data_IF_448485579709
#
_entry.id   IF_448485579709
#
_cell.length_a   1.000
_cell.length_b   1.000
_cell.length_c   1.000
_cell.angle_alpha   90.00
_cell.angle_beta   90.00
_cell.angle_gamma   90.00
#
_symmetry.space_group_name_H-M   'P 1'
#
loop_
_entity.id
_entity.type
_entity.pdbx_description
1 polymer ?
#
# COMPACT_ATOMS: atom_id res chain seq x y z
N UNK A 1 45.68 -34.22 4.41
CA UNK A 1 44.98 -34.20 5.30
C UNK A 1 43.29 -34.52 5.23
N UNK A 2 42.35 -35.33 5.19
CA UNK A 2 41.35 -35.93 4.32
C UNK A 2 40.49 -35.89 5.61
N UNK A 3 39.36 -35.39 5.55
CA UNK A 3 38.32 -35.57 6.96
C UNK A 3 37.76 -37.02 6.20
N UNK A 4 38.01 -37.67 7.12
CA UNK A 4 36.51 -39.36 6.77
C UNK A 4 35.55 -39.72 6.84
N UNK A 5 35.21 -38.97 8.06
CA UNK A 5 34.05 -38.55 8.43
C UNK A 5 33.59 -37.45 9.03
N UNK A 6 32.23 -37.00 9.39
CA UNK A 6 31.87 -35.63 10.34
C UNK A 6 30.90 -36.99 11.34
N UNK A 7 30.97 -36.86 12.30
CA UNK A 7 30.11 -37.47 13.68
C UNK A 7 29.23 -36.03 13.77
N UNK A 8 28.08 -36.45 13.52
CA UNK A 8 26.49 -35.12 14.10
C UNK A 8 25.84 -35.92 14.62
N UNK A 9 26.04 -35.13 16.14
CA UNK A 9 25.28 -35.08 16.94
C UNK A 9 23.70 -34.63 16.86
N UNK A 10 23.11 -36.17 16.55
CA UNK A 10 21.51 -36.26 16.65
C UNK A 10 21.13 -35.20 18.06
N UNK A 11 20.94 -34.10 17.96
CA UNK A 11 20.02 -33.66 19.18
C UNK A 11 18.31 -33.75 18.61
N UNK A 12 17.49 -32.84 19.37
CA UNK A 12 16.23 -33.43 19.41
C UNK A 12 15.61 -32.07 19.10
N UNK A 13 16.32 -30.70 18.95
CA UNK A 13 16.22 -29.33 18.06
C UNK A 13 16.17 -29.48 17.02
N UNK A 14 16.17 -30.62 15.98
CA UNK A 14 15.84 -30.51 14.66
C UNK A 14 14.38 -29.80 14.22
N UNK A 15 14.48 -28.50 14.18
CA UNK A 15 13.38 -27.78 13.65
C UNK A 15 12.46 -27.04 15.13
N UNK A 16 13.18 -26.99 15.95
CA UNK A 16 12.36 -26.33 17.20
C UNK A 16 12.79 -24.54 16.54
N UNK A 17 11.81 -23.95 16.01
CA UNK A 17 11.67 -22.66 15.91
C UNK A 17 11.28 -21.76 17.46
N UNK A 18 12.52 -21.01 17.76
CA UNK A 18 11.95 -20.36 19.20
C UNK A 18 11.30 -19.38 18.62
N UNK A 19 10.71 -18.48 19.34
CA UNK A 19 9.79 -17.20 19.24
C UNK A 19 10.39 -16.35 20.34
N UNK A 20 11.28 -15.24 19.60
CA UNK A 20 11.97 -14.19 19.64
C UNK A 20 11.01 -13.04 19.79
N UNK A 21 10.69 -12.77 21.04
CA UNK A 21 9.59 -11.31 21.34
C UNK A 21 10.28 -10.59 21.84
N UNK A 22 10.52 -9.30 21.29
CA UNK A 22 11.49 -7.99 22.07
C UNK A 22 10.21 -7.32 22.43
N UNK A 23 10.21 -7.26 24.07
CA UNK A 23 9.21 -6.81 25.04
C UNK A 23 9.37 -5.56 24.90
N UNK A 24 10.33 -4.66 24.29
CA UNK A 24 10.42 -3.18 24.16
C UNK A 24 9.46 -2.89 22.66
N UNK A 25 9.59 -3.51 21.67
CA UNK A 25 8.05 -3.68 20.19
C UNK A 25 7.09 -4.15 21.02
N UNK A 26 6.92 -4.73 21.55
CA UNK A 26 5.43 -5.25 22.11
C UNK A 26 4.63 -3.90 22.93
N UNK A 27 5.46 -3.67 23.83
CA UNK A 27 4.94 -2.50 24.78
C UNK A 27 4.76 -1.16 23.57
N UNK A 28 5.56 -0.97 22.86
CA UNK A 28 5.55 0.38 22.08
C UNK A 28 4.33 0.23 20.61
N UNK A 29 4.43 -1.39 20.24
CA UNK A 29 2.93 -1.47 19.30
C UNK A 29 1.42 -1.68 20.16
N UNK A 30 1.86 -1.79 21.43
CA UNK A 30 0.59 -2.07 22.13
C UNK A 30 -0.34 -0.41 22.62
N UNK A 31 0.94 0.23 22.97
CA UNK A 31 0.85 1.57 23.41
C UNK A 31 0.13 2.50 21.65
N UNK A 32 0.91 2.33 21.11
CA UNK A 32 0.51 2.76 19.28
C UNK A 32 -1.04 2.43 19.17
N UNK A 33 -1.29 0.82 19.60
CA UNK A 33 -2.71 0.46 19.18
C UNK A 33 -4.09 1.37 19.64
N UNK A 34 -3.78 1.61 22.12
CA UNK A 34 -4.27 1.80 22.51
C UNK A 34 -4.54 3.53 21.70
N UNK A 35 -3.83 4.33 21.66
CA UNK A 35 -4.13 5.75 20.84
C UNK A 35 -4.53 5.53 20.08
N UNK A 36 -4.53 4.94 19.04
CA UNK A 36 -5.33 4.73 17.65
C UNK A 36 -6.94 4.24 18.20
N UNK A 37 -6.87 3.41 19.03
CA UNK A 37 -8.34 3.12 19.14
C UNK A 37 -9.11 4.64 20.04
N UNK A 38 -8.48 5.03 20.86
CA UNK A 38 -8.53 6.22 21.97
C UNK A 38 -8.89 7.39 20.66
N UNK A 39 -8.03 7.75 19.80
CA UNK A 39 -8.49 8.79 18.56
C UNK A 39 -9.59 8.10 17.89
N UNK A 40 -10.06 6.96 17.69
CA UNK A 40 -11.10 6.76 17.00
C UNK A 40 -12.38 6.24 17.86
N UNK A 41 -12.18 6.23 18.83
CA UNK A 41 -13.33 5.93 20.02
C UNK A 41 -13.96 7.56 20.43
N UNK A 42 -12.74 9.03 20.59
CA UNK A 42 -12.82 10.41 20.78
C UNK A 42 -13.60 10.43 19.26
N UNK A 43 -13.07 10.46 18.05
CA UNK A 43 -13.90 10.88 16.93
C UNK A 43 -15.20 9.96 16.95
N UNK A 44 -15.51 9.03 17.33
CA UNK A 44 -16.92 8.08 17.25
C UNK A 44 -17.85 9.32 17.96
N UNK A 45 -17.39 9.48 19.68
CA UNK A 45 -18.04 10.32 20.41
C UNK A 45 -18.40 11.60 20.50
N UNK A 46 -17.45 12.25 19.83
CA UNK A 46 -17.90 13.84 19.71
C UNK A 46 -18.05 14.08 17.77
N UNK A 47 -18.24 13.62 16.58
CA UNK A 47 -18.02 13.62 15.37
C UNK A 47 -20.01 12.77 15.25
N UNK A 48 -20.79 13.60 15.49
CA UNK A 48 -22.52 13.29 15.03
C UNK A 48 -22.67 13.75 14.19
N UNK A 49 -22.13 14.94 13.70
CA UNK A 49 -22.88 15.91 12.88
C UNK A 49 -22.69 14.92 11.16
N UNK A 50 -23.56 15.37 10.46
CA UNK A 50 -23.57 14.92 8.99
C UNK A 50 -22.05 15.37 8.33
N UNK A 51 -21.22 14.58 8.04
CA UNK A 51 -20.05 14.78 7.85
C UNK A 51 -20.08 14.93 6.07
N UNK A 52 -19.59 15.63 5.19
CA UNK A 52 -19.84 15.68 4.07
C UNK A 52 -18.32 14.77 3.28
N UNK A 53 -19.17 13.37 3.54
CA UNK A 53 -18.40 12.37 3.41
C UNK A 53 -18.27 11.96 1.81
N UNK A 54 -19.61 12.00 1.01
CA UNK A 54 -19.56 12.31 -0.52
C UNK A 54 -19.81 13.32 -0.99
N UNK A 55 -19.41 12.94 -2.59
CA UNK A 55 -20.25 14.46 -3.23
C UNK A 55 -21.61 14.29 -3.06
N UNK A 56 -22.24 13.47 -2.89
CA UNK A 56 -24.02 13.79 -3.04
C UNK A 56 -23.94 14.81 -1.80
N UNK A 57 -23.30 14.73 -0.60
CA UNK A 57 -23.71 15.14 0.72
C UNK A 57 -23.32 16.85 0.49
N UNK A 58 -22.43 16.63 -0.48
CA UNK A 58 -21.71 18.37 -1.13
C UNK A 58 -23.05 18.67 -1.51
N UNK A 59 -23.26 18.15 -2.48
CA UNK A 59 -24.25 18.77 -3.13
C UNK A 59 -25.59 18.94 -2.47
N UNK A 60 -26.13 17.97 -1.73
CA UNK A 60 -27.31 18.16 -0.71
C UNK A 60 -26.61 18.91 -0.14
N UNK A 61 -25.79 19.47 0.84
CA UNK A 61 -25.88 20.72 1.70
C UNK A 61 -25.50 21.87 0.47
N UNK A 62 -25.19 22.24 -0.79
CA UNK A 62 -25.51 23.54 -1.35
C UNK A 62 -26.96 23.87 -1.97
N UNK A 63 -28.01 22.48 -2.28
CA UNK A 63 -29.28 22.38 -2.39
C UNK A 63 -29.77 23.50 -1.41
N UNK A 64 -29.60 22.75 -0.03
CA UNK A 64 -30.46 23.09 1.39
C UNK A 64 -29.63 24.32 1.48
N UNK A 65 -28.51 24.96 1.58
CA UNK A 65 -27.93 26.67 1.59
C UNK A 65 -27.43 26.92 0.06
N UNK A 66 -28.14 27.11 -0.16
CA UNK A 66 -27.21 27.85 -1.37
C UNK A 66 -26.33 29.04 -1.32
N UNK A 67 -25.17 28.85 -1.87
CA UNK A 67 -23.78 29.80 -1.48
C UNK A 67 -24.23 31.13 -2.79
N UNK A 68 -24.33 32.42 -2.37
CA UNK A 68 -24.28 33.32 -2.90
C UNK A 68 -23.19 33.38 -4.02
N UNK A 69 -22.19 32.28 -3.89
CA UNK A 69 -21.02 32.93 -5.33
C UNK A 69 -21.59 32.07 -6.44
N UNK A 70 -21.92 30.72 -5.78
CA UNK A 70 -22.43 30.17 -7.18
C UNK A 70 -23.95 29.81 -7.12
N UNK A 71 -24.61 30.30 -7.30
CA UNK A 71 -26.16 30.97 -7.01
C UNK A 71 -26.40 31.26 -8.60
N UNK A 72 -27.09 30.68 -8.96
CA UNK A 72 -27.61 30.81 -10.77
C UNK A 72 -26.31 30.50 -12.02
N UNK A 73 -25.19 29.92 -11.51
CA UNK A 73 -24.30 29.30 -12.37
C UNK A 73 -24.43 28.20 -12.66
N UNK A 74 -24.23 27.34 -13.68
CA UNK A 74 -24.11 25.86 -14.26
C UNK A 74 -23.07 24.96 -13.43
N UNK A 75 -23.34 23.82 -13.92
CA UNK A 75 -21.88 22.86 -13.30
C UNK A 75 -20.70 23.40 -13.51
N UNK A 76 -19.67 23.43 -12.27
CA UNK A 76 -18.47 23.79 -13.12
C UNK A 76 -17.42 22.83 -13.20
N UNK A 77 -16.89 22.28 -14.57
CA UNK A 77 -15.53 22.43 -14.33
C UNK A 77 -14.17 22.78 -13.32
N UNK A 78 -12.80 21.89 -12.72
CA UNK A 78 -12.14 22.38 -11.88
C UNK A 78 -11.45 23.96 -12.27
N UNK A 79 -11.16 23.77 -13.75
CA UNK A 79 -10.69 25.43 -14.13
C UNK A 79 -11.55 25.94 -14.61
N UNK A 80 -13.00 26.20 -14.79
CA UNK A 80 -14.07 27.26 -14.83
C UNK A 80 -13.86 27.75 -12.95
N UNK A 81 -14.08 26.92 -12.09
CA UNK A 81 -14.08 27.33 -10.68
C UNK A 81 -13.28 27.71 -9.95
N UNK A 82 -12.09 27.85 -10.53
CA UNK A 82 -10.80 28.64 -10.39
C UNK A 82 -10.92 30.09 -11.22
N UNK A 83 -11.48 30.41 -12.02
CA UNK A 83 -11.64 31.58 -12.98
C UNK A 83 -12.78 31.79 -12.18
N UNK A 84 -13.74 31.29 -11.81
CA UNK A 84 -15.03 31.92 -11.21
C UNK A 84 -14.82 32.61 -10.16
N UNK A 85 -13.94 31.97 -8.97
CA UNK A 85 -13.43 32.91 -7.99
C UNK A 85 -12.80 34.29 -7.89
N UNK A 86 -12.21 34.64 -8.97
CA UNK A 86 -12.03 35.65 -9.55
C UNK A 86 -13.58 36.61 -9.92
N UNK A 87 -14.34 36.29 -10.24
CA UNK A 87 -15.18 36.89 -11.02
C UNK A 87 -16.52 37.59 -10.40
N UNK A 88 -16.74 37.50 -9.03
CA UNK A 88 -17.53 38.19 -8.05
C UNK A 88 -19.05 37.64 -7.81
N UNK A 89 -19.57 37.93 -6.78
CA UNK A 89 -20.96 37.57 -6.80
C UNK A 89 -21.81 37.58 -7.45
N UNK A 90 -22.73 36.85 -7.76
CA UNK A 90 -23.86 37.01 -8.84
C UNK A 90 -23.21 37.22 -10.71
N UNK A 91 -22.41 37.63 -11.05
CA UNK A 91 -21.94 37.00 -12.40
C UNK A 91 -22.41 35.80 -13.00
N UNK A 92 -23.76 36.33 -13.70
CA UNK A 92 -24.48 34.68 -14.69
C UNK A 92 -23.44 34.14 -15.86
N UNK A 93 -23.44 33.15 -15.87
CA UNK A 93 -22.50 32.54 -16.82
C UNK A 93 -22.93 31.91 -17.41
N UNK A 94 -22.84 31.53 -19.10
CA UNK A 94 -23.63 30.50 -20.00
C UNK A 94 -22.92 29.56 -19.93
N UNK A 95 -23.85 28.45 -19.40
CA UNK A 95 -23.11 27.26 -19.82
C UNK A 95 -22.62 26.79 -20.74
N UNK A 96 -21.62 26.64 -21.46
CA UNK A 96 -21.04 25.76 -22.71
C UNK A 96 -20.89 24.61 -22.40
N UNK A 97 -21.51 23.55 -23.32
CA UNK A 97 -20.77 21.93 -23.33
C UNK A 97 -19.48 21.89 -24.02
N UNK A 98 -19.00 20.70 -22.65
CA UNK A 98 -17.75 21.08 -23.35
C UNK A 98 -17.24 19.88 -24.65
N UNK A 99 -17.38 20.69 -25.55
CA UNK A 99 -17.01 20.34 -27.43
C UNK A 99 -16.20 19.24 -27.27
N UNK A 100 -15.22 18.46 -26.07
CA UNK A 100 -14.20 17.68 -26.04
C UNK A 100 -14.50 16.22 -25.03
N UNK A 101 -14.56 15.28 -25.54
CA UNK A 101 -15.18 13.75 -24.63
C UNK A 101 -13.75 14.37 -23.44
N UNK A 102 -14.87 14.46 -22.44
CA UNK A 102 -14.25 14.23 -20.74
C UNK A 102 -13.65 12.63 -20.75
N UNK A 103 -12.59 12.45 -20.50
CA UNK A 103 -11.51 11.22 -20.10
C UNK A 103 -11.39 11.17 -18.54
N UNK A 104 -11.50 10.08 -18.34
CA UNK A 104 -11.72 9.74 -16.35
C UNK A 104 -10.12 10.30 -15.96
N UNK A 105 -8.55 10.17 -16.83
CA UNK A 105 -7.49 10.62 -16.66
C UNK A 105 -7.57 11.98 -16.34
N UNK A 106 -7.99 12.83 -16.69
CA UNK A 106 -8.03 14.04 -16.35
C UNK A 106 -8.99 14.80 -15.19
N UNK A 107 -9.42 13.93 -14.08
CA UNK A 107 -10.02 14.16 -13.12
C UNK A 107 -8.95 14.38 -11.99
N UNK A 108 -8.22 13.33 -12.07
CA UNK A 108 -7.05 13.52 -10.77
C UNK A 108 -5.81 15.01 -11.35
N UNK A 109 -5.86 15.23 -10.42
CA UNK A 109 -4.36 16.84 -10.76
C UNK A 109 -3.04 15.82 -11.31
N UNK A 110 -2.37 16.87 -11.93
CA UNK A 110 -1.41 16.59 -12.61
C UNK A 110 -0.13 16.18 -11.56
N UNK A 111 -0.43 16.89 -9.90
CA UNK A 111 1.34 16.50 -8.90
C UNK A 111 0.34 15.43 -8.63
N UNK A 112 -0.34 14.96 -8.36
CA UNK A 112 -1.42 13.39 -7.90
C UNK A 112 -1.03 12.26 -8.93
N UNK A 113 -1.17 12.83 -10.24
CA UNK A 113 -0.21 11.77 -11.29
C UNK A 113 1.17 11.40 -10.89
N UNK A 114 1.96 12.54 -11.08
CA UNK A 114 3.13 12.88 -10.87
C UNK A 114 3.26 11.77 -9.94
N UNK A 115 3.36 11.67 -8.44
CA UNK A 115 3.50 11.16 -7.48
C UNK A 115 3.20 9.73 -7.20
N UNK A 116 1.97 9.69 -7.75
CA UNK A 116 1.77 7.81 -7.70
C UNK A 116 2.49 7.67 -8.96
N UNK A 117 3.04 7.73 -10.26
CA UNK A 117 3.53 7.43 -11.26
C UNK A 117 4.85 6.96 -10.61
N UNK A 118 5.38 8.22 -9.66
CA UNK A 118 6.99 8.30 -9.18
C UNK A 118 6.80 7.20 -8.30
N UNK A 119 6.40 7.18 -7.83
CA UNK A 119 6.29 6.24 -6.34
C UNK A 119 6.12 4.51 -6.87
N UNK A 120 5.57 4.92 -7.86
CA UNK A 120 5.35 2.99 -8.46
C UNK A 120 6.88 2.80 -9.11
N UNK A 121 7.05 3.82 -10.10
CA UNK A 121 8.54 3.68 -10.89
C UNK A 121 9.69 3.67 -9.50
N UNK A 122 9.59 4.09 -8.47
CA UNK A 122 10.74 3.80 -7.96
C UNK A 122 10.44 2.00 -7.08
N UNK A 123 9.21 1.77 -6.59
CA UNK A 123 9.10 0.84 -6.04
C UNK A 123 9.98 -0.52 -6.99
N UNK A 124 9.11 -0.50 -8.39
CA UNK A 124 9.48 -1.27 -9.36
C UNK A 124 11.20 -1.28 -9.26
N UNK A 125 11.56 -0.58 -9.10
CA UNK A 125 13.03 -0.29 -9.53
C UNK A 125 13.83 -0.95 -8.46
N UNK A 126 13.36 -0.28 -6.83
CA UNK A 126 13.98 -1.58 -6.08
C UNK A 126 13.54 -2.87 -6.15
N UNK A 127 12.49 -2.94 -5.96
CA UNK A 127 12.25 -4.90 -6.14
C UNK A 127 12.76 -4.95 -7.16
N UNK A 128 13.38 -5.06 -8.54
CA UNK A 128 13.95 -5.65 -9.69
C UNK A 128 15.23 -5.53 -8.95
N UNK A 129 15.89 -4.48 -8.59
CA UNK A 129 17.35 -4.47 -8.38
C UNK A 129 17.40 -5.65 -6.76
N UNK A 130 16.78 -5.72 -5.89
CA UNK A 130 16.72 -6.59 -5.10
C UNK A 130 16.40 -8.62 -5.50
N UNK A 131 15.11 -7.95 -6.53
CA UNK A 131 15.60 -9.75 -7.36
C UNK A 131 16.61 -9.85 -7.85
N UNK A 132 17.22 -8.89 -8.59
CA UNK A 132 18.59 -9.13 -9.42
C UNK A 132 19.88 -9.65 -8.52
N UNK A 133 19.96 -8.68 -7.38
CA UNK A 133 21.10 -8.88 -6.09
C UNK A 133 20.35 -10.54 -5.64
N UNK A 134 19.32 -10.94 -5.07
CA UNK A 134 18.74 -12.27 -4.78
C UNK A 134 19.22 -13.56 -5.37
N UNK A 135 19.07 -13.36 -7.12
CA UNK A 135 19.64 -14.00 -7.95
C UNK A 135 20.99 -14.32 -8.21
N UNK A 136 21.54 -13.06 -7.69
CA UNK A 136 23.34 -13.78 -8.16
C UNK A 136 23.71 -14.06 -6.75
N UNK A 137 23.52 -13.67 -5.41
CA UNK A 137 23.88 -14.68 -4.77
C UNK A 137 23.84 -15.83 -4.45
N UNK A 138 22.34 -16.42 -5.01
CA UNK A 138 21.99 -17.36 -5.13
C UNK A 138 22.63 -18.98 -6.26
N UNK A 139 23.50 -17.86 -7.28
CA UNK A 139 23.83 -18.58 -8.09
C UNK A 139 25.61 -18.89 -7.71
N UNK A 140 26.22 -17.66 -6.91
CA UNK A 140 27.28 -17.49 -6.59
C UNK A 140 28.07 -18.68 -5.58
N UNK A 141 27.11 -18.76 -5.02
CA UNK A 141 27.30 -19.67 -4.16
C UNK A 141 27.77 -21.44 -4.95
N UNK A 142 28.40 -21.96 -4.12
CA UNK A 142 29.45 -23.17 -4.55
C UNK A 142 28.41 -24.18 -4.42
N UNK A 143 26.95 -24.46 -4.54
CA UNK A 143 25.87 -25.30 -4.82
C UNK A 143 25.03 -24.29 -5.17
N UNK A 144 25.13 -24.59 -6.75
CA UNK A 144 24.42 -23.78 -7.65
C UNK A 144 22.69 -24.64 -7.32
N UNK A 145 21.87 -23.12 -6.96
CA UNK A 145 20.34 -24.34 -6.97
C UNK A 145 19.82 -24.05 -8.52
N UNK A 146 19.41 -24.68 -9.04
CA UNK A 146 19.84 -24.91 -10.66
C UNK A 146 18.10 -23.77 -10.33
N UNK A 147 17.61 -23.54 -10.21
CA UNK A 147 15.95 -22.91 -9.74
C UNK A 147 16.01 -21.66 -8.28
N UNK A 148 16.11 -20.51 -8.50
CA UNK A 148 15.92 -19.92 -7.29
C UNK A 148 14.50 -19.68 -6.85
N UNK A 149 13.95 -20.02 -7.31
CA UNK A 149 12.04 -19.81 -7.41
C UNK A 149 11.46 -21.60 -7.20
N UNK A 150 12.53 -22.93 -6.89
CA UNK A 150 12.23 -23.83 -6.61
C UNK A 150 12.08 -23.55 -4.92
N UNK A 151 12.19 -22.58 -4.46
CA UNK A 151 12.34 -22.67 -2.73
C UNK A 151 10.88 -22.17 -2.16
N UNK A 152 10.20 -23.18 -1.63
CA UNK A 152 8.91 -23.44 -1.27
C UNK A 152 8.52 -22.09 -0.19
N UNK A 153 7.38 -21.56 -0.13
CA UNK A 153 7.29 -20.76 0.86
C UNK A 153 7.33 -21.63 2.27
N UNK A 154 7.85 -20.16 3.13
CA UNK A 154 8.10 -20.34 4.41
C UNK A 154 8.94 -21.55 5.07
N UNK A 155 9.80 -22.41 4.01
CA UNK A 155 11.20 -23.46 4.21
C UNK A 155 12.30 -21.69 4.10
N UNK A 156 12.61 -22.30 4.99
CA UNK A 156 13.97 -21.91 5.44
C UNK A 156 15.21 -22.52 4.77
N UNK A 157 15.94 -22.13 4.07
CA UNK A 157 17.28 -22.28 3.33
C UNK A 157 18.42 -20.94 3.65
N UNK A 158 19.10 -22.31 4.18
CA UNK A 158 20.49 -21.59 4.89
C UNK A 158 21.39 -20.54 3.40
N UNK A 159 21.13 -20.88 2.64
CA UNK A 159 21.82 -20.39 1.26
C UNK A 159 20.79 -18.73 0.57
N UNK A 160 19.75 -19.25 0.98
CA UNK A 160 18.65 -17.72 0.56
C UNK A 160 18.44 -16.62 1.69
N UNK A 161 19.58 -16.42 2.24
CA UNK A 161 19.84 -15.38 2.87
C UNK A 161 20.68 -14.02 2.38
N UNK A 162 19.94 -12.82 2.60
CA UNK A 162 20.32 -11.47 1.98
C UNK A 162 21.43 -10.82 3.22
N UNK A 163 22.14 -10.36 3.32
CA UNK A 163 23.38 -10.13 3.84
C UNK A 163 23.14 -7.97 3.38
N UNK A 164 21.98 -7.85 3.78
CA UNK A 164 21.82 -5.81 3.61
C UNK A 164 22.55 -5.33 4.05
N UNK A 165 23.38 -5.55 4.66
CA UNK A 165 23.93 -4.78 5.74
C UNK A 165 26.16 -5.07 5.41
N UNK A 166 26.20 -6.09 3.99
CA UNK A 166 27.49 -6.48 3.83
C UNK A 166 28.31 -5.41 3.73
N UNK A 167 27.89 -3.63 3.32
CA UNK A 167 28.58 -2.64 3.54
C UNK A 167 29.41 -2.35 4.57
N UNK A 168 29.25 -2.70 5.78
CA UNK A 168 29.73 -3.28 7.11
C UNK A 168 30.32 -4.12 7.41
N UNK A 169 31.39 -4.34 7.80
CA UNK A 169 31.96 -5.83 8.32
C UNK A 169 31.59 -6.22 9.67
N UNK A 170 30.75 -6.53 9.35
CA UNK A 170 29.59 -6.50 10.93
C UNK A 170 28.51 -7.31 10.43
N UNK A 171 29.06 -8.97 10.65
CA UNK A 171 27.68 -9.89 10.72
C UNK A 171 27.80 -9.56 11.79
N UNK A 172 26.57 -9.59 12.30
CA UNK A 172 26.43 -9.45 14.19
C UNK A 172 26.24 -10.58 14.69
N UNK A 173 27.44 -10.91 15.79
CA UNK A 173 28.17 -11.55 17.13
C UNK A 173 27.35 -12.08 17.80
N UNK A 174 26.76 -13.26 18.34
CA UNK A 174 26.47 -13.45 19.66
C UNK A 174 26.06 -12.43 20.63
N UNK A 175 26.93 -11.87 20.56
CA UNK A 175 27.64 -10.53 21.59
C UNK A 175 26.05 -9.58 21.59
N UNK A 176 26.07 -9.26 20.09
CA UNK A 176 25.19 -8.28 19.90
C UNK A 176 23.86 -8.51 20.04
N UNK A 177 23.26 -9.70 19.85
CA UNK A 177 22.24 -10.14 20.18
C UNK A 177 21.73 -9.64 22.27
N UNK A 178 22.26 -9.41 22.87
CA UNK A 178 21.87 -9.03 23.93
C UNK A 178 21.10 -7.67 23.90
N UNK A 179 21.59 -6.90 22.97
CA UNK A 179 21.15 -5.55 22.59
C UNK A 179 20.09 -5.56 21.79
N UNK A 180 18.90 -5.05 22.06
CA UNK A 180 17.79 -4.34 21.51
C UNK A 180 17.38 -3.87 20.22
N UNK A 181 18.80 -2.87 20.09
CA UNK A 181 18.62 -2.02 19.16
C UNK A 181 19.41 -2.85 18.10
N UNK A 182 19.86 -3.85 17.66
CA UNK A 182 20.22 -4.77 16.61
C UNK A 182 18.52 -5.20 16.15
N UNK A 183 17.75 -5.76 16.95
CA UNK A 183 16.70 -6.51 16.55
C UNK A 183 15.65 -5.54 16.10
N UNK A 184 15.87 -4.12 16.72
CA UNK A 184 14.69 -3.29 16.09
C UNK A 184 15.26 -2.61 14.96
N UNK A 185 16.62 -2.11 14.51
CA UNK A 185 17.17 -1.97 13.20
C UNK A 185 16.12 -2.93 12.60
N UNK A 186 16.70 -4.23 12.43
CA UNK A 186 16.15 -5.52 11.12
C UNK A 186 14.77 -5.10 11.41
N UNK A 187 14.10 -5.20 12.41
CA UNK A 187 12.84 -5.11 12.64
C UNK A 187 12.00 -4.09 11.53
N UNK A 188 12.71 -2.70 11.81
CA UNK A 188 12.98 -1.77 11.10
C UNK A 188 12.56 -1.74 9.56
N UNK A 189 14.09 -2.12 9.24
CA UNK A 189 13.90 -2.55 8.05
C UNK A 189 12.80 -3.37 6.91
N UNK A 190 12.61 -4.61 7.81
CA UNK A 190 12.08 -5.94 7.54
C UNK A 190 10.19 -4.94 7.57
N UNK A 191 9.66 -4.12 8.22
CA UNK A 191 8.38 -3.05 8.16
C UNK A 191 8.64 -2.18 7.62
N UNK A 192 9.48 -1.62 6.83
CA UNK A 192 9.73 -0.10 6.08
C UNK A 192 9.10 -0.93 4.79
N UNK A 193 9.15 -1.54 4.27
CA UNK A 193 8.39 -2.31 3.35
C UNK A 193 6.67 -2.69 3.11
N UNK A 194 6.24 -2.39 4.79
CA UNK A 194 5.19 -2.23 4.62
C UNK A 194 4.84 -1.12 4.41
N UNK A 195 5.47 0.11 4.56
CA UNK A 195 5.20 1.39 4.93
C UNK A 195 5.07 2.22 3.49
N UNK A 196 5.84 1.22 2.60
CA UNK A 196 6.16 1.68 1.56
C UNK A 196 5.14 0.99 0.25
N UNK A 197 4.23 -0.08 0.44
CA UNK A 197 3.13 -0.81 -0.14
C UNK A 197 2.02 0.09 0.42
N UNK A 198 1.84 0.80 1.59
CA UNK A 198 0.86 1.56 2.42
C UNK A 198 0.58 2.59 1.78
N UNK A 199 1.81 3.70 1.37
CA UNK A 199 1.89 4.79 0.85
C UNK A 199 1.53 4.76 -0.47
N UNK A 200 2.05 3.40 -1.72
CA UNK A 200 1.24 3.33 -2.98
C UNK A 200 -0.18 3.23 -2.58
N UNK A 201 -0.95 2.67 -1.50
CA UNK A 201 -2.23 1.98 -1.39
C UNK A 201 -2.57 3.45 -1.35
N UNK A 202 -2.37 4.35 -0.56
CA UNK A 202 -3.02 5.81 -0.67
C UNK A 202 -3.00 6.56 -2.09
N UNK A 203 -2.15 6.59 -2.58
CA UNK A 203 -1.50 7.34 -3.97
C UNK A 203 -2.79 6.92 -4.88
N UNK A 204 -2.50 5.52 -5.08
CA UNK A 204 -3.77 4.51 -5.94
C UNK A 204 -4.96 5.47 -5.74
N UNK A 205 -5.44 4.58 -4.65
CA UNK A 205 -6.61 5.53 -3.85
C UNK A 205 -6.90 6.82 -4.45
N UNK A 206 -6.26 7.41 -4.04
CA UNK A 206 -6.25 8.75 -4.12
C UNK A 206 -6.76 9.26 -5.75
N UNK A 207 -6.01 8.69 -6.43
CA UNK A 207 -6.39 8.76 -7.96
C UNK A 207 -7.66 8.09 -8.20
N UNK A 208 -7.74 6.67 -8.24
CA UNK A 208 -9.43 6.60 -8.55
C UNK A 208 -10.22 6.97 -7.78
N UNK A 209 -10.41 7.38 -6.44
CA UNK A 209 -11.49 8.40 -5.82
C UNK A 209 -11.76 9.48 -6.59
N UNK A 210 -10.80 10.19 -7.12
CA UNK A 210 -10.97 11.14 -8.14
C UNK A 210 -11.48 10.91 -9.53
N UNK A 211 -11.06 10.17 -10.09
CA UNK A 211 -12.22 9.53 -11.09
C UNK A 211 -13.47 9.16 -10.92
N UNK A 212 -13.20 8.46 -10.16
CA UNK A 212 -14.86 8.01 -9.95
C UNK A 212 -15.65 8.89 -9.12
N UNK A 213 -15.08 9.94 -8.34
CA UNK A 213 -15.90 11.11 -7.91
C UNK A 213 -16.49 12.32 -9.37
N UNK A 214 -15.29 12.21 -9.87
CA UNK A 214 -15.63 13.05 -11.10
C UNK A 214 -16.81 12.46 -12.47
N UNK A 215 -16.90 11.17 -12.64
CA UNK A 215 -18.05 10.47 -13.09
C UNK A 215 -18.59 10.36 -12.50
N UNK A 216 -19.16 10.43 -11.19
CA UNK A 216 -20.46 10.51 -10.56
C UNK A 216 -20.92 11.91 -10.24
N UNK A 217 -20.39 13.05 -10.19
CA UNK A 217 -20.61 14.19 -10.25
C UNK A 217 -21.10 14.46 -11.66
N UNK A 218 -20.05 13.83 -12.91
CA UNK A 218 -20.60 14.34 -14.59
C UNK A 218 -22.20 13.77 -15.04
N UNK A 219 -22.50 12.95 -14.40
CA UNK A 219 -24.08 12.23 -14.35
C UNK A 219 -24.53 12.65 -14.74
N UNK A 220 -25.00 13.63 -13.23
CA UNK A 220 -25.63 14.81 -12.85
C UNK A 220 -26.47 16.03 -13.70
N UNK A 221 -25.30 16.17 -14.55
CA UNK A 221 -25.31 16.86 -15.51
C UNK A 221 -25.97 16.32 -16.78
N UNK A 222 -25.77 15.38 -17.33
CA UNK A 222 -26.57 14.10 -17.98
C UNK A 222 -27.90 13.58 -18.24
N UNK A 223 -27.82 13.07 -16.80
CA UNK A 223 -29.04 12.29 -16.20
C UNK A 223 -29.54 12.90 -15.22
N UNK A 224 -30.79 12.53 -14.49
CA UNK A 224 -31.54 12.91 -13.58
C UNK A 224 -31.65 11.81 -12.47
N UNK A 225 -30.57 11.79 -11.78
CA UNK A 225 -30.21 10.79 -11.08
C UNK A 225 -30.19 11.46 -9.45
N UNK A 226 -30.67 10.13 -8.61
CA UNK A 226 -30.76 9.93 -6.83
C UNK A 226 -28.94 10.29 -6.42
N UNK A 227 -29.34 11.44 -5.41
CA UNK A 227 -27.99 12.07 -4.82
C UNK A 227 -27.44 10.58 -3.95
N UNK A 228 -26.42 10.27 -3.91
CA UNK A 228 -26.41 9.55 -3.12
C UNK A 228 -25.30 10.16 -1.68
N UNK A 229 -26.45 10.06 -0.86
CA UNK A 229 -25.84 10.74 0.76
C UNK A 229 -25.67 9.80 1.85
N UNK A 230 -25.35 10.33 3.03
CA UNK A 230 -24.63 9.60 4.19
C UNK A 230 -26.30 9.64 5.08
N UNK A 231 -26.74 10.61 4.79
CA UNK A 231 -28.34 11.35 5.68
C UNK A 231 -29.30 11.24 4.48
N UNK A 232 -29.65 10.00 3.59
CA UNK A 232 -30.86 10.37 2.53
C UNK A 232 -32.10 11.14 2.99
N UNK A 233 -32.92 12.31 2.46
CA UNK A 233 -33.93 12.76 2.49
C UNK A 233 -34.65 12.33 1.03
N UNK A 234 -36.14 11.87 1.47
CA UNK A 234 -36.79 11.48 0.20
C UNK A 234 -36.24 10.66 -1.05
N UNK A 235 -36.13 10.80 -1.60
CA UNK A 235 -35.41 9.88 -2.97
C UNK A 235 -34.00 9.63 -3.37
N UNK A 236 -33.40 10.31 -2.30
CA UNK A 236 -31.73 10.26 -2.15
C UNK A 236 -31.41 8.72 -2.14
N UNK A 237 -30.46 8.51 -2.07
CA UNK A 237 -29.99 6.95 -1.98
C UNK A 237 -29.42 6.89 -0.97
N UNK A 238 -29.19 6.16 0.14
CA UNK A 238 -28.47 5.47 1.49
C UNK A 238 -26.83 5.45 0.57
N UNK A 239 -25.91 6.05 0.97
CA UNK A 239 -24.37 5.43 1.49
C UNK A 239 -24.07 5.26 2.37
N UNK A 240 -22.68 4.17 2.66
CA UNK A 240 -21.99 3.95 3.36
C UNK A 240 -20.97 5.47 3.56
N UNK A 241 -20.56 5.24 5.21
CA UNK A 241 -19.69 6.86 5.22
C UNK A 241 -18.24 6.73 4.46
N UNK A 242 -18.26 6.16 3.13
CA UNK A 242 -17.27 5.88 2.55
C UNK A 242 -17.55 7.01 1.24
N UNK A 243 -16.88 7.64 0.89
CA UNK A 243 -16.64 8.49 -0.40
C UNK A 243 -16.66 7.55 -1.86
N UNK A 244 -15.98 6.32 -1.47
CA UNK A 244 -15.72 5.86 -2.92
C UNK A 244 -16.84 4.67 -2.77
N UNK A 245 -17.60 4.20 -3.86
CA UNK A 245 -18.53 2.98 -4.00
C UNK A 245 -17.51 1.60 -3.96
N UNK A 246 -18.23 0.51 -3.07
CA UNK A 246 -17.82 -0.41 -2.61
C UNK A 246 -17.23 -1.52 -3.88
N UNK A 247 -17.97 -1.31 -5.42
CA UNK A 247 -17.62 -1.77 -6.12
C UNK A 247 -16.00 -1.82 -6.73
N UNK A 248 -15.35 -0.36 -6.42
CA UNK A 248 -13.92 -0.15 -6.69
C UNK A 248 -13.13 -0.26 -5.37
N UNK A 249 -13.88 0.66 -4.17
CA UNK A 249 -13.18 0.01 -2.79
C UNK A 249 -12.79 -1.45 -2.77
N UNK A 250 -13.35 -2.57 -2.41
CA UNK A 250 -12.99 -3.62 -2.24
C UNK A 250 -12.19 -4.36 -3.15
N UNK A 251 -12.16 -4.25 -4.19
CA UNK A 251 -10.91 -5.10 -5.08
C UNK A 251 -9.94 -4.21 -4.85
N UNK A 252 -9.49 -2.82 -4.75
CA UNK A 252 -8.14 -2.40 -4.78
C UNK A 252 -7.80 -2.72 -3.03
N UNK A 253 -8.78 -2.99 -2.50
CA UNK A 253 -8.47 -3.40 -0.75
C UNK A 253 -8.23 -4.61 -0.49
N UNK A 254 -8.63 -5.57 -1.42
CA UNK A 254 -8.56 -6.83 -1.82
C UNK A 254 -6.71 -6.99 -2.42
N UNK A 255 -6.72 -6.28 -3.47
CA UNK A 255 -5.41 -6.34 -4.44
C UNK A 255 -4.09 -5.82 -3.20
N UNK A 256 -4.79 -4.74 -2.73
CA UNK A 256 -3.58 -4.16 -1.83
C UNK A 256 -3.25 -4.79 -0.58
N UNK A 257 -4.33 -5.63 -0.27
CA UNK A 257 -3.94 -6.58 1.08
C UNK A 257 -3.25 -8.01 0.37
N UNK A 258 -3.37 -8.55 -1.03
CA UNK A 258 -2.56 -9.69 -1.07
C UNK A 258 -0.92 -8.71 -1.27
N UNK A 259 -0.79 -7.80 -2.23
CA UNK A 259 0.30 -7.32 -2.27
C UNK A 259 1.09 -7.21 -0.80
N UNK A 260 0.82 -6.66 0.08
CA UNK A 260 1.15 -6.50 1.75
C UNK A 260 1.13 -8.16 2.23
N UNK A 261 0.60 -8.57 2.08
CA UNK A 261 0.87 -10.22 1.87
C UNK A 261 1.77 -10.82 1.62
N UNK A 262 2.11 -10.93 -0.08
CA UNK A 262 3.36 -11.21 -0.73
C UNK A 262 4.54 -10.63 -0.14
N UNK A 263 4.54 -9.07 -0.14
CA UNK A 263 5.55 -8.43 0.31
C UNK A 263 5.72 -8.96 2.00
N UNK A 264 5.34 -9.30 2.88
CA UNK A 264 5.38 -10.07 4.10
C UNK A 264 6.51 -10.67 3.84
N UNK A 265 6.00 -11.59 2.89
CA UNK A 265 6.93 -13.00 2.63
C UNK A 265 8.22 -12.77 1.88
N UNK A 266 8.24 -11.56 1.24
CA UNK A 266 9.87 -11.49 0.76
C UNK A 266 10.69 -11.05 0.97
N UNK A 267 10.80 -10.22 2.57
CA UNK A 267 11.75 -10.16 3.39
C UNK A 267 11.33 -10.89 4.60
N UNK A 268 11.91 -11.60 5.00
CA UNK A 268 11.94 -11.86 6.68
C UNK A 268 13.08 -11.81 7.62
N UNK A 269 13.09 -11.82 8.64
CA UNK A 269 14.31 -11.63 9.73
C UNK A 269 14.47 -13.08 10.13
N UNK A 270 15.84 -13.88 10.14
CA UNK A 270 16.31 -15.43 10.44
C UNK A 270 17.47 -14.78 11.51
N UNK A 271 17.16 -15.42 12.35
CA UNK A 271 18.14 -16.06 13.61
C UNK A 271 18.80 -17.39 13.58
N UNK A 272 20.16 -17.65 13.34
CA UNK A 272 20.43 -18.87 13.37
C UNK A 272 21.55 -18.58 14.83
N UNK A 273 21.16 -19.57 15.73
CA UNK A 273 21.95 -20.14 17.11
C UNK A 273 22.50 -21.37 16.49
N UNK A 274 23.86 -20.92 16.91
CA UNK A 274 24.86 -21.99 16.69
C UNK A 274 25.16 -22.27 18.14
N UNK A 275 25.06 -23.67 18.42
CA UNK A 275 24.99 -24.37 20.33
C UNK A 275 26.60 -24.65 20.58
N UNK A 276 27.06 -24.89 21.26
CA UNK A 276 28.51 -25.58 21.64
C UNK A 276 28.24 -26.90 22.16
N UNK A 277 28.85 -28.32 22.53
CA UNK A 277 28.45 -29.32 23.00
C UNK A 277 27.77 -29.28 24.62
N UNK A 278 28.09 -27.97 24.71
CA UNK A 278 27.33 -27.92 26.56
C UNK A 278 26.39 -27.02 26.50
N UNK A 279 25.86 -26.91 24.92
CA UNK A 279 24.25 -26.53 24.58
C UNK A 279 24.17 -24.61 24.84
N UNK A 280 25.39 -24.15 24.90
CA UNK A 280 25.79 -22.49 24.85
C UNK A 280 25.76 -22.53 23.30
N UNK A 281 25.15 -20.76 23.31
CA UNK A 281 25.45 -20.19 21.97
C UNK A 281 26.74 -19.90 21.65
N UNK A 282 27.45 -20.55 20.72
CA UNK A 282 28.84 -19.88 20.19
C UNK A 282 28.68 -18.24 19.77
N UNK A 283 29.86 -17.69 20.05
CA UNK A 283 29.78 -16.28 19.00
C UNK A 283 29.45 -16.54 17.40
N UNK A 284 29.65 -17.37 16.98
CA UNK A 284 29.51 -17.60 15.36
C UNK A 284 28.05 -17.96 14.73
N UNK A 285 27.26 -17.52 16.10
CA UNK A 285 25.36 -16.97 15.70
C UNK A 285 25.32 -15.90 15.07
N UNK A 286 24.16 -15.63 14.12
CA UNK A 286 24.11 -14.81 13.75
C UNK A 286 22.65 -14.33 13.22
N UNK A 287 22.07 -13.27 12.63
CA UNK A 287 20.67 -12.76 12.61
C UNK A 287 21.52 -11.90 10.95
N UNK A 288 20.08 -12.67 10.37
CA UNK A 288 20.41 -12.06 9.06
C UNK A 288 18.75 -11.48 8.45
N UNK A 289 18.44 -11.39 7.09
CA UNK A 289 17.39 -11.01 6.94
C UNK A 289 16.95 -12.14 5.88
N UNK A 290 16.62 -12.80 5.75
CA UNK A 290 16.12 -14.36 4.95
C UNK A 290 15.13 -13.51 3.82
N UNK A 291 15.69 -14.45 2.52
CA UNK A 291 14.89 -13.58 1.35
C UNK A 291 14.25 -14.67 0.23
N UNK A 292 13.42 -14.59 0.01
CA UNK A 292 12.25 -15.64 -0.56
C UNK A 292 12.27 -14.98 -2.14
N UNK A 293 13.24 -15.11 -2.75
CA UNK A 293 12.63 -14.70 -4.57
C UNK A 293 10.96 -15.13 -5.02
N UNK A 294 10.89 -15.94 -4.91
CA UNK A 294 9.37 -16.72 -5.49
C UNK A 294 8.75 -15.65 -4.93
N UNK A 295 8.72 -15.35 -3.48
CA UNK A 295 7.31 -14.08 -3.27
C UNK A 295 7.96 -12.93 -4.00
N UNK A 296 8.96 -12.39 -4.06
CA UNK A 296 9.40 -11.51 -4.76
C UNK A 296 8.90 -10.99 -5.82
N UNK A 297 9.56 -12.50 -7.17
CA UNK A 297 8.80 -12.42 -8.07
C UNK A 297 7.13 -12.31 -8.49
N UNK A 298 6.22 -12.81 -7.24
CA UNK A 298 5.02 -12.97 -7.06
C UNK A 298 4.44 -11.22 -6.48
N UNK A 299 5.59 -10.56 -6.17
CA UNK A 299 4.85 -9.34 -5.72
C UNK A 299 5.51 -8.79 -6.97
N UNK A 300 6.19 -8.86 -7.65
CA UNK A 300 6.75 -8.09 -8.80
C UNK A 300 5.52 -8.29 -9.70
N UNK A 301 5.50 -9.05 -10.24
CA UNK A 301 4.36 -9.39 -11.47
C UNK A 301 3.07 -9.15 -10.86
N UNK A 302 2.39 -8.87 -9.55
CA UNK A 302 1.20 -8.77 -9.21
C UNK A 302 1.28 -7.07 -9.47
N UNK A 303 1.99 -6.55 -8.82
CA UNK A 303 2.49 -5.09 -8.68
C UNK A 303 2.38 -4.44 -9.87
N UNK A 304 3.13 -4.76 -10.83
CA UNK A 304 2.71 -4.77 -12.62
C UNK A 304 1.77 -4.57 -13.21
N UNK A 305 1.08 -5.57 -12.72
CA UNK A 305 -0.47 -6.14 -13.41
C UNK A 305 -1.17 -4.73 -12.90
N UNK A 306 -1.23 -4.65 -11.57
CA UNK A 306 -2.04 -3.46 -11.21
C UNK A 306 -1.91 -2.28 -11.77
N UNK A 307 -0.24 -1.99 -11.92
CA UNK A 307 0.03 -0.34 -12.90
C UNK A 307 -0.50 -0.46 -14.15
N UNK A 308 -0.52 -2.03 -15.19
CA UNK A 308 -0.91 -2.08 -16.33
C UNK A 308 -2.49 -1.86 -16.43
N UNK A 309 -2.61 -2.43 -15.64
CA UNK A 309 -4.30 -2.23 -15.24
C UNK A 309 -4.84 -0.80 -15.33
N UNK A 310 -4.08 0.17 -14.10
CA UNK A 310 -4.47 1.82 -14.30
C UNK A 310 -4.27 2.32 -15.47
N UNK A 311 -3.14 1.97 -16.27
CA UNK A 311 -2.80 2.54 -17.29
C UNK A 311 -3.77 2.38 -18.31
N UNK A 312 -4.21 1.04 -18.42
CA UNK A 312 -4.88 0.44 -19.29
C UNK A 312 -6.24 1.85 -19.07
N UNK A 313 -6.83 1.56 -17.93
CA UNK A 313 -7.80 2.54 -17.39
C UNK A 313 -7.72 4.25 -18.12
N UNK A 314 -6.58 4.39 -17.98
CA UNK A 314 -6.14 5.76 -18.43
C UNK A 314 -6.46 5.53 -20.20
N UNK A 315 -6.24 4.75 -20.64
CA UNK A 315 -7.03 4.91 -21.89
C UNK A 315 -8.55 4.87 -22.53
N UNK A 316 -9.23 4.32 -21.39
CA UNK A 316 -10.43 4.11 -21.69
C UNK A 316 -11.68 5.56 -21.80
N UNK A 317 -11.81 5.51 -22.47
CA UNK A 317 -12.88 6.59 -23.26
C UNK A 317 -13.68 6.29 -22.08
N UNK A 318 -14.67 7.33 -21.80
CA UNK A 318 -15.93 7.56 -20.73
C UNK A 318 -16.90 7.24 -22.28
N UNK A 319 -17.61 5.67 -21.61
CA UNK A 319 -18.12 5.97 -22.91
C UNK A 319 -19.65 6.82 -22.40
N UNK A 320 -19.20 7.80 -24.02
CA UNK A 320 -20.05 9.18 -24.12
C UNK A 320 -21.60 8.44 -24.01
N UNK A 321 -22.82 9.32 -23.02
CA UNK A 321 -24.19 8.83 -23.23
C UNK A 321 -24.42 9.00 -24.34
N UNK A 322 -25.07 8.22 -25.09
CA UNK A 322 -25.71 8.20 -26.11
C UNK A 322 -27.44 9.04 -25.37
N UNK A 323 -27.49 10.23 -26.10
CA UNK A 323 -28.65 10.95 -25.99
C UNK A 323 -29.64 10.27 -26.63
N UNK A 324 -31.04 9.28 -25.98
CA UNK A 324 -31.63 9.01 -26.55
C UNK A 324 -32.87 10.03 -26.18
#
# INVERSE_FOLDING_TARGET
MAIDYCLVQRTDLAGKCLLQCSLVIMICVLGANAVKLTCRKFILLTYLEPVLATIGDGIASFLERPNPFTVNRPFLTRAQARIFKRLGVGGKVRYHQPRIALRWWNAPSRPRWIITLSLYTIAIIVVSLLLTMGNSNLTDQSISIPTPYSIGFRIYNSYATLDIFSTSSFSPTAADFSSNSLLLSLATVANLQQVIVSCLYFAYNTVYTSMVSADEFRRFSSHRKALRTTDPKGQQRSTYRLSFPWTYALPLALCSSVLHWLVSQSLFISRTEILDTYGKTEWISYMEVGYLPLAILLAFSFGTGMFVGLDLERGSKVKAARTG
#
